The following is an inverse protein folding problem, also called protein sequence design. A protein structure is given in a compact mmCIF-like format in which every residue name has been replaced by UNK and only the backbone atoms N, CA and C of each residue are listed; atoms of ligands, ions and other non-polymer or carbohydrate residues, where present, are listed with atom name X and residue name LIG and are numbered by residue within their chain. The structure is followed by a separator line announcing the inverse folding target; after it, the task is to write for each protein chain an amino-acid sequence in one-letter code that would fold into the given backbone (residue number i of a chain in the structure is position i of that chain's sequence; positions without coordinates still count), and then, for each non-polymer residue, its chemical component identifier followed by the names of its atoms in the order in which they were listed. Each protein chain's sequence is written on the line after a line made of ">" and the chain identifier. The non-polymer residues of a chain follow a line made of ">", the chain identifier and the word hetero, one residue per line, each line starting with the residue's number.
data_IF_023234777019
#
_entry.id   IF_023234777019
#
_cell.length_a   1.000
_cell.length_b   1.000
_cell.length_c   1.000
_cell.angle_alpha   90.00
_cell.angle_beta   90.00
_cell.angle_gamma   90.00
#
_symmetry.space_group_name_H-M   'P 1'
#
loop_
_entity.id
_entity.type
_entity.pdbx_description
1 polymer ?
#
# COMPACT_ATOMS: atom_id res chain seq x y z
N UNK A 1 -5.64 32.13 -50.21
CA UNK A 1 -4.14 33.04 -50.64
C UNK A 1 -3.53 32.61 -48.89
N UNK A 2 -1.83 32.24 -49.45
CA UNK A 2 -1.24 31.94 -48.46
C UNK A 2 -0.31 33.20 -48.24
N UNK A 3 -0.29 33.32 -47.19
CA UNK A 3 -0.02 34.63 -46.42
C UNK A 3 1.79 34.50 -46.65
N UNK A 4 2.49 34.97 -47.17
CA UNK A 4 4.00 35.32 -47.50
C UNK A 4 3.85 36.42 -46.41
N UNK A 5 3.92 36.51 -45.28
CA UNK A 5 4.43 37.43 -44.55
C UNK A 5 5.91 37.43 -44.48
N UNK A 6 6.42 38.68 -44.94
CA UNK A 6 7.73 38.68 -44.81
C UNK A 6 8.85 38.28 -43.36
N UNK A 7 10.21 38.00 -43.12
CA UNK A 7 10.48 37.58 -42.62
C UNK A 7 10.54 38.56 -41.37
N UNK A 8 10.18 39.74 -41.24
CA UNK A 8 10.45 40.85 -40.36
C UNK A 8 9.10 41.01 -39.74
N UNK A 9 8.17 40.75 -40.84
CA UNK A 9 6.75 40.71 -40.14
C UNK A 9 6.46 39.43 -39.11
N UNK A 10 6.70 38.32 -39.46
CA UNK A 10 6.70 37.49 -38.59
C UNK A 10 7.60 37.56 -37.54
N UNK A 11 8.30 38.52 -37.17
CA UNK A 11 9.45 38.31 -35.89
C UNK A 11 8.41 39.52 -35.38
N UNK A 12 7.89 40.11 -35.96
CA UNK A 12 7.18 41.27 -35.28
C UNK A 12 6.05 40.59 -34.52
N UNK A 13 5.59 39.85 -35.00
CA UNK A 13 4.59 39.18 -34.70
C UNK A 13 4.38 38.41 -33.13
N UNK A 14 5.38 37.94 -33.90
CA UNK A 14 6.00 36.80 -32.76
C UNK A 14 6.77 37.74 -30.97
N UNK A 15 7.14 38.39 -31.56
CA UNK A 15 7.82 39.67 -30.05
C UNK A 15 6.83 40.40 -29.81
N UNK A 16 5.45 41.06 -30.12
CA UNK A 16 4.32 41.31 -29.84
C UNK A 16 3.36 40.28 -29.00
N UNK A 17 3.38 38.97 -29.61
CA UNK A 17 2.62 38.01 -28.68
C UNK A 17 3.78 37.83 -27.30
N UNK A 18 5.08 37.55 -27.50
CA UNK A 18 5.81 37.68 -26.23
C UNK A 18 5.16 38.42 -25.48
N UNK A 19 5.74 39.77 -25.70
CA UNK A 19 5.56 41.03 -24.75
C UNK A 19 4.17 41.11 -24.24
N UNK A 20 2.55 40.70 -24.89
CA UNK A 20 1.74 40.63 -24.23
C UNK A 20 1.21 39.19 -23.14
N UNK A 21 2.23 37.70 -23.43
CA UNK A 21 1.77 36.63 -23.05
C UNK A 21 2.95 36.04 -22.17
N UNK A 22 4.01 36.27 -22.18
CA UNK A 22 5.36 35.98 -21.93
C UNK A 22 5.84 35.49 -20.55
N UNK A 23 4.80 36.39 -19.66
CA UNK A 23 4.65 36.00 -18.42
C UNK A 23 3.74 34.75 -17.96
N UNK A 24 2.70 35.09 -18.68
CA UNK A 24 1.77 33.85 -18.72
C UNK A 24 2.54 32.49 -18.61
N UNK A 25 3.12 32.12 -19.95
CA UNK A 25 4.14 31.19 -20.29
C UNK A 25 4.94 30.92 -19.25
N UNK A 26 5.99 31.99 -18.71
CA UNK A 26 6.93 31.64 -17.66
C UNK A 26 5.86 30.82 -16.20
N UNK A 27 5.14 31.46 -15.76
CA UNK A 27 3.65 30.92 -14.81
C UNK A 27 3.71 29.73 -15.18
N UNK A 28 3.24 29.25 -16.22
CA UNK A 28 2.88 28.03 -16.56
C UNK A 28 4.04 27.25 -16.96
N UNK A 29 5.26 27.48 -17.09
CA UNK A 29 6.57 26.90 -17.14
C UNK A 29 7.19 26.39 -15.30
N UNK A 30 6.63 27.11 -14.66
CA UNK A 30 7.47 26.97 -13.35
C UNK A 30 6.28 25.97 -12.39
N UNK A 31 4.32 26.14 -12.95
CA UNK A 31 3.96 25.41 -12.50
C UNK A 31 3.86 24.00 -12.96
N UNK A 32 4.76 23.84 -14.41
CA UNK A 32 4.85 22.38 -14.36
C UNK A 32 6.07 21.49 -13.64
N UNK A 33 6.89 22.45 -14.02
CA UNK A 33 8.22 21.89 -13.01
C UNK A 33 8.06 21.96 -12.11
N UNK A 34 7.24 22.43 -10.94
CA UNK A 34 7.25 23.05 -9.85
C UNK A 34 5.89 20.95 -9.55
N UNK A 35 5.18 20.91 -10.54
CA UNK A 35 4.10 19.79 -10.61
C UNK A 35 5.18 18.40 -10.36
N UNK A 36 6.36 18.41 -11.88
CA UNK A 36 7.36 17.37 -11.85
C UNK A 36 7.83 16.85 -10.71
N UNK A 37 8.76 18.05 -10.28
CA UNK A 37 9.06 17.90 -9.21
C UNK A 37 8.40 17.18 -7.70
N UNK A 38 7.76 18.42 -7.74
CA UNK A 38 6.37 17.67 -6.24
C UNK A 38 6.17 16.23 -6.11
N UNK A 39 5.86 15.97 -7.77
CA UNK A 39 5.05 14.56 -7.64
C UNK A 39 6.09 13.07 -7.44
N UNK A 40 7.50 13.71 -7.85
CA UNK A 40 8.90 12.57 -7.73
C UNK A 40 9.25 12.66 -6.40
N UNK A 41 8.84 14.15 -5.58
CA UNK A 41 9.49 14.16 -4.31
C UNK A 41 8.78 13.35 -3.00
N UNK A 42 7.22 13.28 -3.34
CA UNK A 42 6.23 12.57 -3.21
C UNK A 42 6.66 10.82 -2.98
N UNK A 43 6.94 10.60 -4.64
CA UNK A 43 6.98 9.06 -5.11
C UNK A 43 7.95 8.70 -3.85
N UNK A 44 9.31 9.34 -4.23
CA UNK A 44 10.40 9.13 -3.62
C UNK A 44 10.11 8.67 -2.33
N UNK A 45 9.52 9.85 -1.32
CA UNK A 45 9.35 9.78 -0.18
C UNK A 45 8.40 8.03 -0.06
N UNK A 46 7.62 7.71 -0.91
CA UNK A 46 6.80 6.08 -0.31
C UNK A 46 7.27 5.53 -0.90
N UNK A 47 8.67 5.38 -1.69
CA UNK A 47 9.34 4.59 -2.24
C UNK A 47 10.34 3.65 -1.62
N UNK A 48 10.86 5.25 0.04
CA UNK A 48 11.84 4.71 0.51
C UNK A 48 11.02 4.18 1.80
N UNK A 49 9.70 4.18 2.35
CA UNK A 49 9.23 3.93 2.92
C UNK A 49 8.59 2.77 2.81
N UNK A 50 8.37 2.15 1.52
CA UNK A 50 7.99 0.44 1.54
C UNK A 50 9.02 0.00 1.10
N UNK A 51 10.60 0.62 1.25
CA UNK A 51 11.83 0.22 1.13
C UNK A 51 11.84 -0.66 2.29
N UNK A 52 12.37 0.31 3.47
CA UNK A 52 12.27 0.20 5.10
C UNK A 52 10.94 -0.77 5.42
N UNK A 53 10.10 -0.93 5.51
CA UNK A 53 9.21 -2.20 5.31
C UNK A 53 9.22 -3.11 4.98
N UNK A 54 9.45 -3.63 3.75
CA UNK A 54 10.08 -4.61 2.77
C UNK A 54 11.63 -5.22 3.54
N UNK A 55 12.52 -4.28 4.23
CA UNK A 55 13.80 -4.58 4.70
C UNK A 55 13.46 -5.24 6.38
N UNK A 56 12.52 -4.79 6.48
CA UNK A 56 11.93 -5.14 8.35
C UNK A 56 11.49 -6.49 7.94
N UNK A 57 10.43 -6.86 6.99
CA UNK A 57 9.90 -8.19 6.37
C UNK A 57 10.86 -9.22 6.28
N UNK A 58 11.86 -8.84 5.58
CA UNK A 58 13.04 -9.70 5.16
C UNK A 58 13.58 -9.93 6.76
N UNK A 59 14.01 -9.67 7.32
CA UNK A 59 14.53 -9.21 8.95
C UNK A 59 13.49 -10.34 9.47
N UNK A 60 12.12 -10.16 9.69
CA UNK A 60 11.13 -10.86 10.40
C UNK A 60 11.19 -12.53 9.55
N UNK A 61 11.31 -12.81 8.65
CA UNK A 61 11.61 -13.89 7.72
C UNK A 61 12.95 -14.91 8.83
N UNK A 62 13.53 -14.09 8.60
CA UNK A 62 14.91 -14.42 8.62
C UNK A 62 14.67 -15.11 10.51
N UNK A 63 14.50 -14.26 11.27
CA UNK A 63 13.86 -14.74 12.85
C UNK A 63 12.95 -15.62 12.77
N UNK A 64 11.84 -15.58 11.87
CA UNK A 64 11.25 -17.03 11.88
C UNK A 64 11.49 -18.35 11.51
N UNK A 65 12.47 -18.32 10.74
CA UNK A 65 13.67 -19.25 10.40
C UNK A 65 14.64 -19.77 11.18
N UNK A 66 15.18 -18.76 12.07
CA UNK A 66 15.64 -18.58 13.18
C UNK A 66 15.06 -19.19 14.53
N UNK A 67 13.87 -19.31 14.32
CA UNK A 67 12.51 -20.39 15.94
C UNK A 67 12.66 -18.74 16.56
N UNK A 68 12.77 -17.57 16.39
CA UNK A 68 12.66 -16.72 17.23
C UNK A 68 11.58 -16.05 17.10
N UNK A 69 10.39 -16.99 17.65
CA UNK A 69 9.27 -16.22 17.43
C UNK A 69 8.12 -15.67 17.98
N UNK A 70 9.32 -14.98 19.62
CA UNK A 70 8.55 -13.52 20.16
C UNK A 70 9.11 -12.97 19.25
N UNK A 71 10.36 -12.46 18.62
CA UNK A 71 11.28 -11.53 18.12
C UNK A 71 10.27 -11.34 16.81
N UNK A 72 9.58 -12.43 16.09
CA UNK A 72 8.52 -12.47 15.11
C UNK A 72 7.54 -11.68 15.29
N UNK A 73 6.97 -11.92 16.74
CA UNK A 73 5.49 -11.20 17.46
C UNK A 73 5.81 -9.59 17.06
N UNK A 74 7.06 -9.45 17.99
CA UNK A 74 7.25 -8.23 17.95
C UNK A 74 7.78 -7.10 16.77
N UNK A 75 8.09 -8.03 15.97
CA UNK A 75 8.72 -6.87 14.82
C UNK A 75 7.15 -6.99 13.91
N UNK A 76 6.42 -7.54 14.03
CA UNK A 76 5.29 -7.50 13.29
C UNK A 76 4.26 -6.05 13.73
N UNK A 77 4.75 -6.02 15.32
CA UNK A 77 4.38 -5.00 15.75
C UNK A 77 4.18 -3.57 15.72
N UNK A 78 6.18 -3.95 15.07
CA UNK A 78 6.68 -2.06 14.71
C UNK A 78 6.44 -1.98 13.30
N UNK A 79 6.13 -3.45 12.51
CA UNK A 79 5.97 -2.87 11.07
C UNK A 79 4.80 -2.45 10.86
N UNK A 80 3.72 -2.64 11.57
CA UNK A 80 2.24 -2.29 11.89
C UNK A 80 2.31 -0.87 12.76
N UNK A 81 2.98 -0.60 13.64
CA UNK A 81 3.28 0.54 13.78
C UNK A 81 3.83 2.32 13.08
N UNK A 82 4.84 1.19 12.30
CA UNK A 82 5.70 2.14 11.64
C UNK A 82 4.76 2.53 9.98
N UNK A 83 3.59 1.48 9.75
CA UNK A 83 3.18 1.72 8.25
C UNK A 83 1.91 0.95 8.36
N UNK A 84 0.91 1.34 9.17
CA UNK A 84 -0.66 0.29 8.86
C UNK A 84 -1.04 0.62 7.60
N UNK A 85 -0.35 1.39 6.88
CA UNK A 85 -1.59 1.04 5.45
C UNK A 85 -0.68 0.29 4.13
N UNK A 86 0.25 -0.49 4.96
CA UNK A 86 1.21 -1.25 3.84
C UNK A 86 0.71 -2.38 2.92
N UNK A 87 1.05 -3.39 2.60
CA UNK A 87 1.23 -4.61 2.03
C UNK A 87 1.53 -5.35 3.17
N UNK A 88 3.13 -4.88 3.23
CA UNK A 88 4.01 -5.30 4.75
C UNK A 88 3.02 -5.80 6.12
N UNK A 89 2.23 -4.80 6.61
CA UNK A 89 1.99 -4.60 7.73
C UNK A 89 0.69 -6.03 7.62
N UNK A 90 0.24 -5.97 6.47
CA UNK A 90 -0.69 -6.86 6.44
C UNK A 90 0.27 -8.38 6.27
N UNK A 91 1.14 -8.38 5.62
CA UNK A 91 1.43 -9.70 4.73
C UNK A 91 1.99 -10.41 6.79
N UNK A 92 2.74 -9.17 7.57
CA UNK A 92 3.29 -9.04 8.97
C UNK A 92 2.66 -10.26 10.27
N UNK A 93 0.77 -9.03 10.15
CA UNK A 93 0.09 -9.30 10.79
C UNK A 93 -0.65 -11.13 10.76
N UNK A 94 -0.68 -11.34 9.05
CA UNK A 94 -0.64 -12.74 8.68
C UNK A 94 0.44 -13.64 9.30
N UNK A 95 1.72 -13.11 9.73
CA UNK A 95 2.81 -14.35 9.68
C UNK A 95 2.44 -14.48 11.44
N UNK A 96 2.65 -13.70 11.81
CA UNK A 96 2.44 -13.32 13.93
C UNK A 96 0.85 -14.22 13.96
N UNK A 97 0.25 -14.40 13.44
CA UNK A 97 -0.86 -15.13 13.25
C UNK A 97 -0.61 -16.41 13.57
N UNK A 98 0.48 -16.83 12.18
CA UNK A 98 0.81 -18.44 12.11
C UNK A 98 1.47 -18.77 13.27
N UNK A 99 2.70 -17.53 13.75
CA UNK A 99 3.03 -17.91 14.55
C UNK A 99 2.56 -17.98 16.09
N UNK A 100 1.56 -17.32 16.51
CA UNK A 100 0.12 -17.25 17.39
C UNK A 100 -0.61 -19.07 17.41
N UNK A 101 -0.67 -19.15 16.37
CA UNK A 101 -1.70 -20.63 15.94
C UNK A 101 -0.85 -21.97 16.37
N UNK A 102 0.77 -21.68 15.94
CA UNK A 102 2.00 -22.41 16.19
C UNK A 102 1.95 -22.66 17.90
N UNK A 103 1.79 -21.46 18.89
CA UNK A 103 1.85 -21.74 20.13
C UNK A 103 0.61 -22.25 20.85
N UNK A 104 0.03 -22.52 20.18
CA UNK A 104 -1.61 -22.16 20.73
C UNK A 104 -2.00 -21.40 21.25
N UNK A 105 -1.92 -20.21 20.96
CA UNK A 105 -2.50 -18.84 21.09
C UNK A 105 -3.39 -18.42 20.01
N UNK A 106 -4.60 -19.15 20.02
CA UNK A 106 -5.65 -18.74 18.95
C UNK A 106 -6.33 -17.41 19.86
N UNK A 107 -6.47 -16.78 20.53
CA UNK A 107 -6.64 -15.76 20.77
C UNK A 107 -6.04 -14.44 19.97
N UNK A 108 -4.56 -14.55 20.21
CA UNK A 108 -3.35 -14.09 19.59
C UNK A 108 -3.65 -14.03 18.27
N UNK A 109 -4.01 -15.32 17.53
CA UNK A 109 -3.79 -15.76 16.66
C UNK A 109 -5.01 -14.71 15.82
N UNK A 110 -6.19 -14.49 16.09
CA UNK A 110 -8.14 -14.43 15.63
C UNK A 110 -7.17 -12.45 15.46
N UNK A 111 -6.78 -11.89 16.93
CA UNK A 111 -6.13 -10.71 17.16
C UNK A 111 -5.69 -10.12 15.91
N UNK A 112 -4.50 -10.66 15.56
CA UNK A 112 -3.60 -10.34 14.40
C UNK A 112 -4.17 -10.62 12.95
N UNK A 113 -4.87 -11.74 12.96
CA UNK A 113 -5.97 -11.62 11.63
C UNK A 113 -7.07 -10.93 11.84
N UNK A 114 -7.83 -10.86 12.49
CA UNK A 114 -8.78 -9.24 12.36
C UNK A 114 -8.30 -7.77 12.11
N UNK A 115 -6.78 -7.59 12.55
CA UNK A 115 -6.13 -6.64 12.34
C UNK A 115 -5.74 -6.61 11.17
N UNK A 116 -5.39 -7.31 10.42
CA UNK A 116 -5.02 -7.66 8.57
C UNK A 116 -6.22 -7.52 8.24
N UNK A 117 -7.17 -8.37 8.56
CA UNK A 117 -8.66 -7.84 7.81
C UNK A 117 -8.85 -6.21 7.73
N UNK A 118 -8.60 -5.42 8.88
CA UNK A 118 -9.20 -4.04 8.72
C UNK A 118 -8.18 -3.33 7.94
N UNK A 119 -7.04 -3.61 7.83
CA UNK A 119 -6.09 -3.40 6.84
C UNK A 119 -6.03 -3.20 5.28
N UNK A 120 -6.91 -4.57 5.01
CA UNK A 120 -6.83 -5.52 3.69
C UNK A 120 -7.92 -4.94 2.44
N UNK A 121 -7.15 -4.02 1.57
CA UNK A 121 -7.66 -3.17 0.67
C UNK A 121 -8.39 -3.87 -0.37
N UNK A 122 -7.43 -5.01 -0.41
CA UNK A 122 -8.17 -6.22 -1.97
C UNK A 122 -9.13 -7.41 -1.50
N UNK A 123 -10.08 -7.34 -2.39
CA UNK A 123 -11.19 -8.73 -1.87
C UNK A 123 -10.75 -9.81 -1.57
N UNK A 124 -9.57 -10.27 -2.88
CA UNK A 124 -8.76 -11.53 -2.64
C UNK A 124 -7.60 -11.56 -1.63
N UNK A 125 -7.07 -10.45 -0.92
CA UNK A 125 -6.67 -10.83 0.37
C UNK A 125 -7.46 -11.18 1.55
N UNK A 126 -8.48 -10.11 1.60
CA UNK A 126 -10.09 -10.39 2.15
C UNK A 126 -10.09 -11.78 2.08
N UNK A 127 -10.48 -12.27 1.35
CA UNK A 127 -10.88 -13.45 1.45
C UNK A 127 -9.69 -14.95 2.07
N UNK A 128 -8.46 -14.78 1.48
CA UNK A 128 -7.44 -15.48 2.44
C UNK A 128 -8.07 -15.40 4.36
N UNK A 129 -7.75 -14.25 4.28
CA UNK A 129 -7.93 -13.82 5.69
C UNK A 129 -9.24 -14.62 6.16
N UNK A 130 -9.95 -14.22 5.44
CA UNK A 130 -11.46 -14.65 6.25
C UNK A 130 -11.35 -16.76 6.40
N UNK A 131 -10.94 -17.07 5.66
CA UNK A 131 -10.33 -18.53 5.43
C UNK A 131 -9.95 -18.47 6.92
N UNK A 132 -8.78 -18.22 6.52
CA UNK A 132 -7.68 -18.03 8.05
C UNK A 132 -7.99 -18.04 9.22
N UNK A 133 -9.38 -16.89 9.67
CA UNK A 133 -10.29 -16.53 10.55
C UNK A 133 -11.20 -17.94 10.73
N UNK A 134 -11.77 -18.57 10.18
CA UNK A 134 -12.99 -19.56 10.15
C UNK A 134 -11.89 -20.64 10.69
N UNK A 135 -10.71 -21.10 10.05
CA UNK A 135 -10.00 -22.09 10.48
C UNK A 135 -9.64 -21.85 12.16
N UNK A 136 -9.15 -20.67 12.46
CA UNK A 136 -8.77 -20.74 13.79
C UNK A 136 -9.89 -20.73 14.96
N UNK A 137 -11.37 -20.16 14.40
CA UNK A 137 -12.62 -20.05 15.21
C UNK A 137 -13.01 -21.55 14.90
N UNK A 138 -12.29 -22.45 14.00
CA UNK A 138 -12.92 -24.23 14.48
C UNK A 138 -11.80 -24.76 15.48
N UNK A 139 -10.92 -24.38 15.30
CA UNK A 139 -9.59 -24.85 15.97
C UNK A 139 -10.40 -24.62 17.60
N UNK A 140 -11.18 -23.29 17.88
CA UNK A 140 -11.51 -22.61 19.05
C UNK A 140 -13.23 -23.35 19.32
N UNK A 141 -13.47 -23.96 18.73
CA UNK A 141 -14.72 -24.71 18.81
C UNK A 141 -16.35 -24.22 18.39
N UNK A 142 -15.68 -22.57 18.09
CA UNK A 142 -16.79 -21.67 18.04
C UNK A 142 -17.78 -21.60 16.14
N UNK A 143 -18.01 -22.79 15.91
CA UNK A 143 -18.53 -23.17 14.53
C UNK A 143 -19.53 -22.38 13.71
N UNK A 144 -20.04 -21.65 13.96
CA UNK A 144 -21.17 -20.58 14.30
C UNK A 144 -20.72 -19.35 13.89
N UNK A 145 -19.67 -18.78 14.46
CA UNK A 145 -18.78 -17.69 14.08
C UNK A 145 -17.75 -18.51 12.81
N UNK A 146 -17.22 -19.06 13.39
CA UNK A 146 -16.62 -19.52 11.76
C UNK A 146 -17.22 -19.51 10.80
N UNK A 147 -18.69 -20.27 10.17
CA UNK A 147 -19.58 -20.32 9.50
C UNK A 147 -19.48 -18.78 8.67
N UNK A 148 -19.89 -17.75 9.46
CA UNK A 148 -20.07 -16.75 9.51
C UNK A 148 -18.72 -15.76 8.51
N UNK A 149 -17.61 -16.55 8.52
CA UNK A 149 -16.11 -16.22 7.88
C UNK A 149 -16.01 -17.23 6.63
N UNK A 150 -16.67 -18.56 6.70
CA UNK A 150 -16.11 -19.50 5.56
C UNK A 150 -17.51 -19.39 4.58
N UNK A 151 -18.70 -18.44 4.64
CA UNK A 151 -19.54 -17.88 3.70
C UNK A 151 -18.78 -16.57 2.77
N UNK A 152 -18.92 -17.28 2.01
CA UNK A 152 -18.26 -16.06 1.24
C UNK A 152 -19.73 -15.43 0.76
N UNK A 153 -19.69 -14.11 0.23
CA UNK A 153 -21.28 -12.91 0.15
C UNK A 153 -21.02 -13.39 -1.54
N UNK A 154 -22.18 -14.15 -1.97
CA UNK A 154 -22.46 -13.91 -3.21
C UNK A 154 -21.84 -12.66 -4.15
N UNK A 155 -20.76 -12.91 -4.86
CA UNK A 155 -20.06 -11.98 -5.68
C UNK A 155 -19.08 -13.20 -6.81
N UNK A 156 -20.14 -13.51 -8.22
CA UNK A 156 -19.53 -13.96 -9.18
C UNK A 156 -20.10 -15.21 -9.45
N UNK A 157 -21.17 -15.40 -10.26
CA UNK A 157 -21.65 -16.19 -11.29
C UNK A 157 -20.43 -16.36 -12.10
N UNK A 158 -19.69 -18.04 -12.02
CA UNK A 158 -18.88 -18.37 -12.86
C UNK A 158 -19.32 -18.06 -14.94
#
# INVERSE_FOLDING_TARGET
>A
MTSYQTEEEQIAAIKRWWEANGKFVIIAGIVIVATVIGTRAWQNFQLSALAKASAQYDLMLRELEAGETDTVLQRSEDIMKSRADSRYAILSALLAAKVEVAKDNLEGALAKLNLAMSQAKSDKLKHIIRIRLARVLMAQGKLDEALTYATFPEQGRF
#
